data_IF_702418158017
#
_entry.id   IF_702418158017
#
_cell.length_a   1.000
_cell.length_b   1.000
_cell.length_c   1.000
_cell.angle_alpha   90.00
_cell.angle_beta   90.00
_cell.angle_gamma   90.00
#
_symmetry.space_group_name_H-M   'P 1'
#
loop_
_entity.id
_entity.type
_entity.pdbx_description
1 polymer ?
#
# COMPACT_ATOMS: atom_id res chain seq x y z
N UNK A 1 -16.93 -4.30 -33.50
CA UNK A 1 -17.80 -5.64 -32.41
C UNK A 1 -16.57 -6.42 -31.49
N UNK A 2 -16.84 -5.72 -30.28
CA UNK A 2 -16.43 -7.06 -29.52
C UNK A 2 -15.91 -8.34 -29.48
N UNK A 3 -16.65 -9.17 -30.18
CA UNK A 3 -16.26 -10.25 -30.27
C UNK A 3 -15.63 -10.59 -31.85
N UNK A 4 -15.80 -9.91 -32.92
CA UNK A 4 -14.96 -9.66 -33.55
C UNK A 4 -13.39 -8.98 -33.97
N UNK A 5 -13.05 -8.06 -32.81
CA UNK A 5 -12.06 -7.43 -32.48
C UNK A 5 -11.37 -8.27 -31.51
N UNK A 6 -11.89 -9.59 -30.64
CA UNK A 6 -11.11 -10.96 -30.09
C UNK A 6 -11.08 -10.06 -28.71
N UNK A 7 -11.82 -9.11 -28.10
CA UNK A 7 -12.00 -8.80 -26.83
C UNK A 7 -12.09 -9.89 -25.68
N UNK A 8 -11.15 -9.99 -25.08
CA UNK A 8 -11.13 -11.00 -23.67
C UNK A 8 -12.13 -10.58 -22.79
N UNK A 9 -13.07 -11.78 -23.03
CA UNK A 9 -14.16 -11.89 -22.41
C UNK A 9 -14.51 -13.16 -21.11
N UNK A 10 -15.71 -12.58 -20.19
CA UNK A 10 -16.21 -14.03 -19.23
C UNK A 10 -16.91 -13.35 -19.04
N UNK A 11 -18.10 -14.58 -18.27
CA UNK A 11 -19.47 -15.04 -18.19
C UNK A 11 -19.45 -14.52 -16.40
N UNK A 12 -20.54 -12.80 -16.73
CA UNK A 12 -20.91 -12.67 -14.92
C UNK A 12 -21.06 -13.62 -14.58
N UNK A 13 -21.26 -13.69 -13.08
CA UNK A 13 -21.22 -14.90 -12.09
C UNK A 13 -22.91 -14.27 -11.14
N UNK A 14 -23.08 -14.82 -10.82
CA UNK A 14 -24.80 -14.15 -9.54
C UNK A 14 -25.43 -13.39 -10.36
N UNK A 15 -26.32 -13.07 -12.12
CA UNK A 15 -26.67 -12.20 -12.61
C UNK A 15 -27.70 -13.47 -13.66
N UNK A 16 -29.24 -13.24 -12.99
CA UNK A 16 -30.14 -13.94 -14.02
C UNK A 16 -30.29 -13.04 -15.50
N UNK A 17 -29.45 -13.96 -16.18
CA UNK A 17 -29.03 -13.62 -17.80
C UNK A 17 -28.14 -14.23 -18.31
N UNK A 18 -27.34 -13.49 -19.72
CA UNK A 18 -26.58 -13.63 -20.58
C UNK A 18 -25.82 -12.11 -20.83
N UNK A 19 -25.50 -11.89 -19.25
CA UNK A 19 -24.45 -10.37 -19.36
C UNK A 19 -22.84 -11.11 -19.47
N UNK A 20 -22.37 -10.53 -20.25
CA UNK A 20 -20.90 -10.89 -20.43
C UNK A 20 -20.01 -9.37 -19.60
N UNK A 21 -18.59 -9.59 -19.06
CA UNK A 21 -17.88 -8.51 -19.03
C UNK A 21 -16.75 -8.57 -19.44
N UNK A 22 -16.14 -7.73 -20.25
CA UNK A 22 -14.71 -7.41 -20.93
C UNK A 22 -13.86 -7.21 -20.31
N UNK A 23 -12.40 -7.10 -20.56
CA UNK A 23 -10.96 -6.44 -19.69
C UNK A 23 -10.85 -5.49 -20.44
N UNK A 24 -10.34 -4.93 -19.48
CA UNK A 24 -10.32 -3.12 -19.89
C UNK A 24 -9.18 -2.99 -20.87
N UNK A 25 -8.09 -4.02 -20.94
CA UNK A 25 -6.84 -3.88 -21.95
C UNK A 25 -7.81 -4.32 -23.38
N UNK A 26 -8.71 -4.32 -23.54
CA UNK A 26 -9.30 -4.81 -24.82
C UNK A 26 -9.81 -3.50 -25.28
N UNK A 27 -10.17 -2.85 -24.79
CA UNK A 27 -10.36 -1.36 -25.24
C UNK A 27 -9.46 -0.55 -26.14
N UNK A 28 -9.79 0.13 -27.17
CA UNK A 28 -8.60 0.97 -27.48
C UNK A 28 -7.86 1.88 -27.08
N UNK A 29 -6.92 1.98 -27.30
CA UNK A 29 -6.00 3.44 -26.60
C UNK A 29 -6.58 4.59 -26.24
N UNK A 30 -7.15 5.19 -27.59
CA UNK A 30 -8.09 6.39 -27.41
C UNK A 30 -9.59 5.95 -26.85
N UNK A 31 -10.02 5.22 -26.51
CA UNK A 31 -11.10 4.90 -25.59
C UNK A 31 -10.61 4.84 -23.77
N UNK A 32 -9.88 4.39 -24.40
CA UNK A 32 -8.86 4.03 -22.38
C UNK A 32 -8.68 5.49 -22.55
N UNK A 33 -7.67 6.23 -22.60
CA UNK A 33 -7.15 7.46 -22.34
C UNK A 33 -8.67 8.71 -21.99
N UNK A 34 -9.34 8.79 -22.92
CA UNK A 34 -10.32 9.18 -22.51
C UNK A 34 -11.21 8.47 -21.38
N UNK A 35 -10.86 7.75 -20.79
CA UNK A 35 -11.76 7.12 -19.88
C UNK A 35 -11.04 7.40 -18.40
N UNK A 36 -9.95 7.07 -18.69
CA UNK A 36 -8.68 8.08 -17.91
C UNK A 36 -9.15 9.49 -17.31
N UNK A 37 -9.07 10.28 -18.40
CA UNK A 37 -9.00 11.73 -18.07
C UNK A 37 -10.61 11.97 -17.76
N UNK A 38 -10.92 11.31 -17.59
CA UNK A 38 -12.92 11.43 -16.89
C UNK A 38 -13.24 10.74 -15.50
N UNK A 39 -12.25 9.63 -15.27
CA UNK A 39 -12.38 9.07 -13.84
C UNK A 39 -11.73 10.08 -13.13
N UNK A 40 -12.81 10.38 -11.89
CA UNK A 40 -11.68 11.09 -10.62
C UNK A 40 -10.72 10.17 -10.20
N UNK A 41 -9.68 10.81 -10.03
CA UNK A 41 -8.72 9.74 -9.41
C UNK A 41 -8.91 9.30 -7.83
N UNK A 42 -8.55 8.03 -7.41
CA UNK A 42 -9.04 8.16 -6.68
C UNK A 42 -8.00 8.39 -6.06
N UNK A 43 -8.39 8.66 -4.56
CA UNK A 43 -7.57 9.74 -3.45
C UNK A 43 -7.48 8.08 -2.48
N UNK A 44 -5.76 7.94 -3.04
CA UNK A 44 -4.82 7.16 -2.21
C UNK A 44 -4.84 7.93 -0.99
N UNK A 45 -5.28 7.76 0.12
CA UNK A 45 -5.54 8.19 1.47
C UNK A 45 -4.37 7.04 2.11
N UNK A 46 -2.92 6.91 2.06
CA UNK A 46 -2.49 6.31 2.93
C UNK A 46 -2.76 7.07 4.45
N UNK A 47 -3.79 6.62 5.34
CA UNK A 47 -3.95 6.65 6.52
C UNK A 47 -2.65 7.13 6.99
N UNK A 48 -1.78 8.14 7.42
CA UNK A 48 -0.75 8.15 7.81
C UNK A 48 -0.70 7.41 9.14
N UNK A 49 -0.54 6.40 9.73
CA UNK A 49 -0.77 6.51 11.08
C UNK A 49 0.28 7.15 11.58
N UNK A 50 -0.04 7.32 12.69
CA UNK A 50 -0.04 8.60 14.44
C UNK A 50 1.68 7.55 14.06
N UNK A 51 2.71 8.37 14.23
CA UNK A 51 4.26 7.52 14.25
C UNK A 51 4.24 7.10 15.83
N UNK A 52 3.83 7.68 16.91
CA UNK A 52 3.74 7.05 17.98
C UNK A 52 3.02 5.78 18.37
N UNK A 53 2.13 5.62 17.85
CA UNK A 53 0.92 4.42 17.87
C UNK A 53 1.54 2.84 16.53
N UNK A 54 2.44 3.27 15.70
CA UNK A 54 3.25 2.72 15.34
C UNK A 54 4.83 2.19 16.36
N UNK A 55 5.01 3.04 16.64
CA UNK A 55 6.17 2.61 17.87
C UNK A 55 5.84 2.32 19.04
N UNK A 56 4.69 2.15 19.56
CA UNK A 56 4.19 1.12 20.87
C UNK A 56 3.81 0.21 19.91
N UNK A 57 3.04 -0.32 18.73
CA UNK A 57 3.00 -1.60 18.28
C UNK A 57 4.31 -2.50 18.34
N UNK A 58 5.15 -1.69 17.56
CA UNK A 58 6.81 -2.28 17.65
C UNK A 58 7.57 -2.37 18.83
N UNK A 59 6.96 -1.88 19.69
CA UNK A 59 7.70 -2.57 21.13
C UNK A 59 6.56 -3.49 21.62
N UNK A 60 5.65 -3.51 21.59
CA UNK A 60 4.54 -5.02 21.89
C UNK A 60 4.93 -6.22 21.04
N UNK A 61 5.04 -6.03 19.75
CA UNK A 61 6.37 -7.03 18.80
C UNK A 61 7.73 -7.52 19.56
N UNK A 62 8.19 -6.92 20.05
CA UNK A 62 9.58 -7.46 20.69
C UNK A 62 9.60 -8.32 21.81
N UNK A 63 10.30 -9.57 21.89
CA UNK A 63 10.45 -9.96 23.33
C UNK A 63 10.91 -9.40 24.25
N UNK A 64 10.79 -10.44 24.88
CA UNK A 64 11.26 -9.69 26.40
C UNK A 64 12.59 -9.66 26.52
N UNK A 65 13.21 -10.42 25.66
CA UNK A 65 14.84 -9.80 25.80
C UNK A 65 15.25 -8.83 24.38
N UNK A 66 14.33 -8.67 23.66
CA UNK A 66 14.69 -7.54 22.62
C UNK A 66 14.59 -6.05 23.85
N UNK A 67 13.26 -6.49 24.30
CA UNK A 67 12.74 -5.18 24.78
C UNK A 67 14.35 -4.56 26.19
N UNK A 68 14.68 -5.73 26.87
CA UNK A 68 15.61 -5.59 27.48
C UNK A 68 16.56 -4.69 26.79
N UNK A 69 17.11 -5.42 26.12
CA UNK A 69 18.52 -5.02 25.12
C UNK A 69 18.21 -3.29 24.99
N UNK A 70 16.96 -3.52 24.07
CA UNK A 70 16.99 -1.79 23.87
C UNK A 70 16.90 -1.28 24.84
N UNK A 71 15.86 -1.29 25.96
CA UNK A 71 16.10 -0.64 26.90
C UNK A 71 17.52 -0.02 28.27
N UNK A 72 17.99 -1.20 28.52
CA UNK A 72 19.61 -1.34 28.23
C UNK A 72 20.43 -0.44 27.43
N UNK A 73 20.21 -0.24 26.57
CA UNK A 73 21.14 0.85 25.30
C UNK A 73 20.57 1.78 25.45
N UNK A 74 19.39 2.45 25.62
CA UNK A 74 18.60 3.19 26.06
C UNK A 74 19.34 4.10 27.47
N UNK A 75 19.22 3.60 28.39
CA UNK A 75 19.54 4.24 29.34
C UNK A 75 21.28 3.94 29.55
N UNK A 76 21.86 2.90 28.93
CA UNK A 76 23.70 2.99 28.71
C UNK A 76 23.74 4.35 28.16
N UNK A 77 23.60 4.36 26.60
CA UNK A 77 24.28 5.56 25.95
C UNK A 77 23.24 6.89 26.02
N UNK A 78 21.74 6.71 26.35
CA UNK A 78 20.98 7.86 26.63
C UNK A 78 20.14 8.26 24.78
N UNK A 79 19.10 9.07 25.31
CA UNK A 79 18.76 9.31 23.57
C UNK A 79 19.42 10.45 22.59
N UNK A 80 19.85 10.79 23.75
CA UNK A 80 21.07 12.27 22.87
C UNK A 80 22.15 11.45 22.11
N UNK A 81 22.51 10.47 22.79
CA UNK A 81 23.83 9.15 21.69
C UNK A 81 23.03 8.61 20.17
N UNK A 82 21.72 7.90 21.30
CA UNK A 82 21.20 7.10 20.07
C UNK A 82 21.37 7.83 19.00
N UNK A 83 20.45 9.15 18.85
CA UNK A 83 20.57 10.17 18.02
C UNK A 83 21.62 10.44 17.40
N UNK A 84 22.91 10.77 17.71
CA UNK A 84 24.12 11.25 17.19
C UNK A 84 24.46 9.74 16.52
N UNK A 85 24.18 8.89 16.66
CA UNK A 85 24.92 7.82 16.15
C UNK A 85 24.10 7.59 14.90
N UNK A 86 22.67 7.47 15.17
CA UNK A 86 21.47 7.98 13.62
C UNK A 86 22.04 9.00 12.79
N UNK A 87 22.05 10.08 13.50
CA UNK A 87 23.20 11.00 12.49
C UNK A 87 24.49 11.01 11.67
N UNK A 88 25.14 9.95 12.37
CA UNK A 88 26.29 9.86 12.10
C UNK A 88 26.36 8.52 11.12
N UNK A 89 25.25 7.88 10.91
CA UNK A 89 24.96 6.56 10.00
C UNK A 89 24.36 6.53 8.99
N UNK A 90 23.77 8.00 8.48
CA UNK A 90 23.35 8.08 7.81
C UNK A 90 23.81 9.48 6.94
N UNK A 91 25.07 10.07 7.47
CA UNK A 91 26.33 10.46 6.58
C UNK A 91 26.83 9.72 5.45
#
# INVERSE_FOLDING_TARGET
>A
MARREGWVSRRRRGVQGKALEYHVDSLPADIRNLLILREDPAIYDVERQDPLAVWIEYYYHLSEKERGEVMAFLMREGVNSLLAWIAEKHK
#
